data_IF_683445948059
#
_entry.id   IF_683445948059
#
_cell.length_a   1.000
_cell.length_b   1.000
_cell.length_c   1.000
_cell.angle_alpha   90.00
_cell.angle_beta   90.00
_cell.angle_gamma   90.00
#
_symmetry.space_group_name_H-M   'P 1'
#
loop_
_entity.id
_entity.type
_entity.pdbx_description
1 polymer ?
#
# COMPACT_ATOMS: atom_id res chain seq x y z
N UNK A 1 1.98 32.27 17.16
CA UNK A 1 2.36 31.07 17.63
C UNK A 1 1.23 30.23 17.94
N UNK A 2 1.08 29.20 16.83
CA UNK A 2 -0.16 27.96 16.96
C UNK A 2 0.12 27.34 15.75
N UNK A 3 1.52 26.45 15.70
CA UNK A 3 1.93 25.38 14.58
C UNK A 3 0.70 24.39 15.10
N UNK A 4 -1.02 24.19 14.22
CA UNK A 4 -1.24 23.61 14.19
C UNK A 4 -0.86 21.79 13.67
N UNK A 5 -0.41 21.23 14.72
CA UNK A 5 0.02 20.08 14.22
C UNK A 5 -0.67 19.00 12.89
N UNK A 6 -0.53 18.91 11.76
CA UNK A 6 -1.43 18.45 10.78
C UNK A 6 -1.38 17.04 11.48
N UNK A 7 -2.92 16.58 11.38
CA UNK A 7 -3.36 15.38 11.71
C UNK A 7 -2.60 14.15 10.88
N UNK A 8 -2.10 12.35 11.55
CA UNK A 8 -1.35 11.83 10.79
C UNK A 8 -1.55 11.54 9.60
N UNK A 9 -2.85 11.82 9.02
CA UNK A 9 -3.01 11.55 7.72
C UNK A 9 -2.35 12.70 7.00
N UNK A 10 -2.63 13.80 7.17
CA UNK A 10 -2.23 15.37 6.52
C UNK A 10 -0.37 14.94 5.98
N UNK A 11 -0.20 14.61 7.09
CA UNK A 11 1.80 14.43 7.56
C UNK A 11 2.07 13.47 6.42
N UNK A 12 1.25 12.07 6.50
CA UNK A 12 1.44 11.00 5.32
C UNK A 12 1.33 11.44 4.08
N UNK A 13 0.58 12.91 3.79
CA UNK A 13 0.49 12.71 2.15
C UNK A 13 1.66 13.74 1.83
N UNK A 14 2.20 14.27 2.80
CA UNK A 14 3.57 15.51 2.40
C UNK A 14 4.98 14.32 2.10
N UNK A 15 4.70 13.63 3.13
CA UNK A 15 6.13 12.53 2.89
C UNK A 15 5.42 11.55 2.48
N UNK A 16 4.57 10.53 1.14
CA UNK A 16 4.13 9.11 0.85
C UNK A 16 5.21 8.12 1.63
N UNK A 17 6.07 8.27 1.15
CA UNK A 17 7.43 7.67 1.26
C UNK A 17 7.92 7.34 2.81
N UNK A 18 7.87 8.26 3.58
CA UNK A 18 8.06 8.35 4.88
C UNK A 18 7.01 7.16 5.92
N UNK A 19 5.64 7.88 5.36
CA UNK A 19 4.70 6.82 5.35
C UNK A 19 4.32 5.70 5.60
N UNK A 20 4.83 4.72 4.41
CA UNK A 20 5.40 4.12 4.20
C UNK A 20 5.95 3.04 4.65
N UNK A 21 7.19 3.75 4.74
CA UNK A 21 8.20 3.04 6.13
C UNK A 21 7.69 3.10 7.45
N UNK A 22 7.38 4.03 8.06
CA UNK A 22 6.81 3.73 9.47
C UNK A 22 5.64 2.45 9.43
N UNK A 23 4.94 2.93 8.72
CA UNK A 23 3.81 1.54 8.45
C UNK A 23 4.80 0.30 8.69
N UNK A 24 5.30 -0.10 7.60
CA UNK A 24 6.40 -1.40 7.77
C UNK A 24 7.40 -1.64 8.83
N UNK A 25 7.65 -0.62 9.29
CA UNK A 25 8.01 -0.16 10.91
C UNK A 25 7.43 -1.00 11.69
N UNK A 26 6.21 -0.83 11.83
CA UNK A 26 5.39 -0.98 12.83
C UNK A 26 4.75 -2.42 12.86
N UNK A 27 4.74 -2.92 11.03
CA UNK A 27 3.57 -4.21 11.23
C UNK A 27 4.33 -4.87 10.11
N UNK A 28 6.14 -5.04 10.01
CA UNK A 28 6.74 -5.42 9.36
C UNK A 28 8.35 -5.26 9.59
N UNK A 29 8.71 -5.39 10.84
CA UNK A 29 10.04 -4.94 11.01
C UNK A 29 11.15 -5.94 10.26
N UNK A 30 10.86 -7.01 10.18
CA UNK A 30 12.05 -7.36 8.97
C UNK A 30 11.93 -7.21 7.87
N UNK A 31 10.97 -6.81 7.22
CA UNK A 31 11.40 -6.04 5.92
C UNK A 31 11.69 -4.92 6.36
N UNK A 32 11.42 -4.02 7.55
CA UNK A 32 12.20 -2.54 7.81
C UNK A 32 13.98 -2.84 7.96
N UNK A 33 14.34 -3.74 8.45
CA UNK A 33 15.72 -4.22 8.31
C UNK A 33 16.40 -4.38 6.98
N UNK A 34 15.63 -5.65 6.32
CA UNK A 34 16.37 -5.71 4.72
C UNK A 34 16.21 -4.84 3.96
N UNK A 35 14.87 -3.42 4.15
CA UNK A 35 14.45 -2.49 3.35
C UNK A 35 16.71 -0.91 3.59
N UNK A 36 17.25 -1.33 4.54
CA UNK A 36 18.29 -0.31 4.92
C UNK A 36 19.47 -0.81 3.99
N UNK A 37 19.33 -2.18 3.55
CA UNK A 37 20.74 -3.20 2.60
C UNK A 37 20.25 -2.75 1.02
N UNK A 38 19.06 -2.24 0.96
CA UNK A 38 18.90 -1.47 -0.60
C UNK A 38 19.29 -0.19 -0.89
N UNK A 39 20.03 -0.29 -2.24
CA UNK A 39 20.51 1.25 -2.12
C UNK A 39 19.18 2.41 -2.44
N UNK A 40 19.46 3.47 -2.20
CA UNK A 40 18.27 4.81 -1.86
C UNK A 40 17.45 5.08 -2.94
N UNK A 41 17.94 4.97 -3.86
CA UNK A 41 16.80 4.83 -5.06
C UNK A 41 15.94 4.27 -5.55
N UNK A 42 15.98 2.66 -4.82
CA UNK A 42 14.76 1.30 -4.65
C UNK A 42 14.42 1.56 -3.66
N UNK A 43 14.53 2.09 -1.98
CA UNK A 43 14.65 1.76 -0.83
C UNK A 43 12.92 2.49 -1.23
N UNK A 44 12.53 3.56 -1.97
CA UNK A 44 11.22 4.18 -1.75
C UNK A 44 10.15 3.09 -2.24
N UNK A 45 10.74 2.28 -3.32
CA UNK A 45 9.56 1.45 -3.98
C UNK A 45 9.45 0.55 -3.10
N UNK A 46 11.02 -0.02 -2.95
CA UNK A 46 10.36 -1.07 -2.22
C UNK A 46 9.59 -1.16 -0.76
N UNK A 47 9.41 -0.26 0.12
CA UNK A 47 8.86 0.84 1.23
C UNK A 47 7.39 0.36 0.78
N UNK A 48 6.83 1.26 -0.16
CA UNK A 48 5.71 1.38 -0.85
C UNK A 48 5.17 -0.02 -1.15
N UNK A 49 5.99 -0.64 -1.89
CA UNK A 49 5.36 -2.68 -1.97
C UNK A 49 5.18 -3.07 -0.73
N UNK A 50 5.98 -3.10 0.16
CA UNK A 50 5.69 -3.72 1.25
C UNK A 50 4.54 -3.19 2.17
N UNK A 51 4.52 -1.46 2.21
CA UNK A 51 3.20 -0.84 2.71
C UNK A 51 1.91 -1.72 1.95
N UNK A 52 2.10 -1.65 0.81
CA UNK A 52 0.89 -2.41 -0.03
C UNK A 52 0.50 -3.81 0.93
N UNK A 53 1.47 -4.65 0.68
CA UNK A 53 1.25 -5.77 1.01
C UNK A 53 0.57 -5.86 2.69
N UNK A 54 1.27 -5.32 3.42
CA UNK A 54 0.84 -4.73 4.61
C UNK A 54 -0.73 -4.58 5.23
N UNK A 55 -1.00 -3.56 4.44
CA UNK A 55 -2.42 -3.27 4.22
C UNK A 55 -3.32 -4.51 3.33
N UNK A 56 -2.58 -4.78 2.80
CA UNK A 56 -3.76 -5.80 2.15
C UNK A 56 -3.77 -7.17 3.30
N UNK A 57 -2.62 -7.44 3.92
CA UNK A 57 -2.79 -8.55 4.97
C UNK A 57 -3.78 -7.94 6.18
N UNK A 58 -3.79 -6.54 6.59
CA UNK A 58 -4.55 -6.13 7.65
C UNK A 58 -5.84 -6.49 7.04
N UNK A 59 -6.39 -6.47 5.45
CA UNK A 59 -7.89 -6.50 5.50
C UNK A 59 -8.34 -7.76 5.84
N UNK A 60 -7.18 -8.56 5.92
CA UNK A 60 -7.76 -10.00 5.56
C UNK A 60 -7.73 -10.79 7.52
N UNK A 61 -6.76 -9.92 8.75
CA UNK A 61 -7.06 -9.82 9.91
C UNK A 61 -8.53 -8.98 10.23
N UNK A 62 -8.84 -7.79 9.46
CA UNK A 62 -10.15 -7.01 10.46
C UNK A 62 -11.40 -7.92 9.69
N UNK A 63 -11.63 -8.51 8.47
CA UNK A 63 -12.73 -9.03 8.18
C UNK A 63 -13.12 -10.27 9.00
N UNK A 64 -13.38 -9.64 10.21
CA UNK A 64 -14.73 -10.40 10.66
C UNK A 64 -16.14 -10.69 9.59
N UNK A 65 -16.49 -9.46 9.18
CA UNK A 65 -17.15 -8.84 8.29
C UNK A 65 -17.12 -9.08 7.12
N UNK A 66 -17.80 -9.98 6.14
CA UNK A 66 -17.46 -10.31 4.90
C UNK A 66 -17.45 -9.13 3.62
N UNK A 67 -18.72 -8.35 4.01
CA UNK A 67 -18.90 -7.23 3.42
C UNK A 67 -17.74 -6.04 2.99
N UNK A 68 -16.97 -5.76 4.50
CA UNK A 68 -16.39 -4.79 4.33
C UNK A 68 -14.43 -4.74 4.07
N UNK A 69 -14.46 -6.36 3.39
CA UNK A 69 -13.22 -6.75 3.21
C UNK A 69 -13.29 -6.52 1.59
N UNK A 70 -14.94 -7.22 0.87
CA UNK A 70 -14.87 -6.68 -0.52
C UNK A 70 -14.71 -5.69 -0.59
N UNK A 71 -15.66 -4.58 0.14
CA UNK A 71 -15.66 -2.69 -0.32
C UNK A 71 -13.53 -2.20 -0.37
N UNK A 72 -13.05 -2.88 1.03
CA UNK A 72 -11.82 -2.72 0.98
C UNK A 72 -10.91 -2.92 -0.60
N UNK A 73 -11.29 -4.07 -0.55
CA UNK A 73 -10.29 -5.07 -1.70
C UNK A 73 -10.97 -4.58 -3.26
N UNK A 74 -12.26 -4.03 -3.17
CA UNK A 74 -12.71 -3.34 -4.67
C UNK A 74 -11.69 -1.78 -4.76
N UNK A 75 -11.78 -0.97 -3.07
CA UNK A 75 -10.51 0.05 -3.23
C UNK A 75 -9.77 0.09 -3.92
N UNK A 76 -8.90 -1.25 -3.27
CA UNK A 76 -7.22 -1.32 -4.12
C UNK A 76 -6.91 -2.20 -5.29
N UNK A 77 -8.18 -2.37 -5.57
CA UNK A 77 -8.45 -2.50 -7.51
C UNK A 77 -8.57 -1.42 -8.29
N UNK A 78 -9.38 -0.03 -8.13
CA UNK A 78 -9.60 0.52 -8.19
C UNK A 78 -8.83 1.73 -8.00
N UNK A 79 -7.59 1.86 -7.04
CA UNK A 79 -6.53 2.67 -6.74
C UNK A 79 -5.72 2.15 -7.94
N UNK A 80 -5.42 1.30 -7.81
CA UNK A 80 -4.43 0.46 -8.96
C UNK A 80 -4.69 0.65 -10.08
N UNK A 81 -5.97 0.62 -10.38
CA UNK A 81 -6.50 1.11 -12.03
C UNK A 81 -6.21 2.77 -11.99
N UNK A 82 -6.32 3.44 -11.18
CA UNK A 82 -5.68 4.72 -10.73
C UNK A 82 -4.44 5.66 -11.18
N UNK A 83 -3.67 4.21 -10.97
CA UNK A 83 -2.39 4.63 -10.73
C UNK A 83 -1.89 4.39 -12.40
N UNK A 84 -2.33 3.25 -12.54
CA UNK A 84 -1.87 2.42 -13.94
C UNK A 84 -2.21 4.14 -14.73
N UNK A 85 -3.50 4.84 -14.79
CA UNK A 85 -4.26 5.57 -15.45
C UNK A 85 -3.76 7.38 -14.98
N UNK A 86 -2.37 7.07 -14.19
CA UNK A 86 -1.78 8.40 -13.66
C UNK A 86 -2.55 9.53 -13.01
N UNK A 87 -3.85 8.98 -12.62
CA UNK A 87 -4.16 9.91 -11.41
C UNK A 87 -4.67 8.87 -9.95
N UNK A 88 -3.70 8.52 -9.10
CA UNK A 88 -3.48 8.14 -8.27
C UNK A 88 -4.57 8.77 -7.02
N UNK A 89 -5.27 7.57 -6.46
CA UNK A 89 -6.12 8.01 -5.26
C UNK A 89 -5.46 8.87 -3.73
N UNK A 90 -6.06 9.67 -3.79
CA UNK A 90 -5.67 10.51 -2.37
C UNK A 90 -5.36 9.65 -1.16
N UNK A 91 -4.85 8.50 -1.05
CA UNK A 91 -3.84 7.43 0.04
C UNK A 91 -2.29 7.69 -0.16
N UNK A 92 -1.47 7.66 1.22
CA UNK A 92 -0.34 7.71 1.12
C UNK A 92 0.72 6.59 0.72
N UNK A 93 0.17 5.21 0.14
CA UNK A 93 0.50 4.44 -0.43
C UNK A 93 -0.11 4.32 -1.75
N UNK A 94 -0.74 5.11 -2.03
CA UNK A 94 -0.95 5.05 -3.84
C UNK A 94 -0.17 5.56 -4.02
N UNK A 95 -0.12 6.96 -3.66
CA UNK A 95 0.84 8.03 -3.92
C UNK A 95 1.99 7.33 -4.34
N UNK A 96 2.68 6.69 -2.98
CA UNK A 96 4.32 5.97 -3.19
C UNK A 96 4.09 4.96 -4.00
N UNK A 97 3.06 4.29 -4.07
CA UNK A 97 3.01 3.41 -5.50
C UNK A 97 3.14 3.79 -6.80
N UNK A 98 2.46 4.78 -7.29
CA UNK A 98 2.76 5.55 -8.60
C UNK A 98 4.23 6.08 -8.54
N UNK A 99 4.65 7.11 -7.65
CA UNK A 99 6.35 7.08 -7.87
C UNK A 99 7.47 6.10 -7.84
N UNK A 100 6.82 4.57 -6.93
CA UNK A 100 7.26 3.34 -7.40
C UNK A 100 6.76 2.55 -8.86
N UNK A 101 5.87 3.28 -9.39
CA UNK A 101 5.68 2.72 -10.87
C UNK A 101 6.29 3.30 -11.77
N UNK A 102 6.79 4.89 -11.68
CA UNK A 102 7.45 5.82 -12.57
C UNK A 102 9.10 5.13 -12.50
N UNK A 103 9.29 4.85 -11.30
CA UNK A 103 10.67 4.92 -11.13
C UNK A 103 11.56 3.36 -11.02
N UNK A 104 10.46 2.72 -11.18
CA UNK A 104 10.91 0.80 -11.02
C UNK A 104 10.46 0.29 -12.39
N UNK A 105 9.94 0.87 -13.27
CA UNK A 105 9.08 0.14 -14.34
C UNK A 105 7.83 -0.87 -14.25
N UNK A 106 7.48 -0.51 -12.54
CA UNK A 106 6.56 -2.07 -12.16
C UNK A 106 5.15 -1.89 -13.35
N UNK A 107 4.94 -3.51 -13.82
CA UNK A 107 3.90 -3.39 -14.83
C UNK A 107 2.94 -3.35 -13.56
N UNK A 108 1.35 -2.52 -13.50
CA UNK A 108 -0.06 -2.31 -13.07
C UNK A 108 -0.51 -4.15 -12.76
N UNK A 109 0.02 -4.92 -14.28
CA UNK A 109 -0.42 -6.33 -14.26
C UNK A 109 0.03 -7.39 -12.47
N UNK A 110 1.16 -6.94 -11.95
CA UNK A 110 1.55 -7.88 -11.21
C UNK A 110 0.60 -7.53 -9.94
N UNK A 111 0.51 -6.12 -9.33
CA UNK A 111 0.33 -5.38 -8.30
C UNK A 111 -1.88 -6.30 -8.49
N UNK A 112 -2.54 -5.94 -9.56
CA UNK A 112 -3.98 -6.74 -9.78
C UNK A 112 -3.95 -7.78 -9.44
N UNK A 113 -2.83 -8.57 -10.07
CA UNK A 113 -2.54 -10.43 -9.78
C UNK A 113 -2.42 -10.34 -7.95
N UNK A 114 -1.89 -9.73 -7.46
CA UNK A 114 -1.70 -9.90 -6.28
C UNK A 114 -3.24 -9.55 -5.36
N UNK A 115 -3.29 -8.57 -5.70
CA UNK A 115 -5.32 -8.53 -5.08
C UNK A 115 -6.08 -9.52 -5.64
N UNK A 116 -6.09 -9.99 -6.60
CA UNK A 116 -7.12 -11.15 -6.98
C UNK A 116 -6.72 -12.51 -6.51
N UNK A 117 -5.31 -12.99 -6.58
CA UNK A 117 -5.10 -14.14 -5.49
C UNK A 117 -5.54 -13.97 -3.93
N UNK A 118 -5.60 -12.55 -3.36
CA UNK A 118 -6.25 -12.61 -2.23
C UNK A 118 -7.58 -12.57 -1.96
N UNK A 119 -8.25 -12.09 -3.56
CA UNK A 119 -9.54 -12.11 -3.20
C UNK A 119 -9.99 -13.95 -3.73
N UNK A 120 -9.72 -14.33 -4.29
CA UNK A 120 -9.80 -15.78 -4.75
C UNK A 120 -9.49 -16.77 -3.64
N UNK A 121 -8.62 -16.37 -2.26
CA UNK A 121 -8.68 -16.99 -1.07
C UNK A 121 -9.79 -16.74 -0.61
N UNK A 122 -10.08 -15.68 -0.43
CA UNK A 122 -11.58 -15.21 1.01
C UNK A 122 -12.73 -15.62 0.26
N UNK A 123 -12.78 -16.15 -1.18
CA UNK A 123 -14.18 -16.55 -1.87
C UNK A 123 -13.98 -18.22 -1.79
N UNK A 124 -12.58 -18.80 -1.54
CA UNK A 124 -12.39 -20.60 -1.21
C UNK A 124 -12.81 -20.54 -0.18
N UNK A 125 -12.94 -20.15 0.76
CA UNK A 125 -13.18 -20.46 2.49
C UNK A 125 -14.63 -20.41 3.02
N UNK A 126 -15.22 -20.01 1.87
CA UNK A 126 -16.52 -19.67 2.30
C UNK A 126 -17.55 -21.04 1.62
N UNK A 127 -16.97 -22.16 1.04
CA UNK A 127 -17.29 -23.42 0.01
C UNK A 127 -17.05 -24.65 1.11
#
# INVERSE_FOLDING_TARGET
MATEAAAPHEAGLADPTAYCRDLVRKRDYESYLIGSFYPRHIQGAFFALRAFYVELASVQDTVSNAMIGKMRMQFWRDAIKGIADGRPPRHPIALALHDAQQRANLPSYHLRRIIDARVSRCVGCWI
#
